data_IF_714471852877
#
_entry.id   IF_714471852877
#
_cell.length_a   1.000
_cell.length_b   1.000
_cell.length_c   1.000
_cell.angle_alpha   90.00
_cell.angle_beta   90.00
_cell.angle_gamma   90.00
#
_symmetry.space_group_name_H-M   'P 1'
#
loop_
_entity.id
_entity.type
_entity.pdbx_description
1 polymer ?
#
# COMPACT_ATOMS: atom_id res chain seq x y z
N UNK A 1 16.69 23.17 60.28
CA UNK A 1 17.37 22.55 59.78
C UNK A 1 17.02 21.80 58.07
N UNK A 2 18.15 22.05 57.70
CA UNK A 2 17.78 21.80 56.18
C UNK A 2 17.55 20.79 55.28
N UNK A 3 17.29 20.88 53.73
CA UNK A 3 17.11 20.67 53.08
C UNK A 3 15.79 19.56 52.42
N UNK A 4 15.13 19.26 51.21
CA UNK A 4 15.55 19.74 49.81
C UNK A 4 14.66 19.92 49.24
N UNK A 5 15.12 20.65 48.01
CA UNK A 5 14.14 21.32 46.94
C UNK A 5 14.44 19.98 45.81
N UNK A 6 13.23 19.59 44.94
CA UNK A 6 12.98 19.88 43.59
C UNK A 6 11.72 19.86 42.97
N UNK A 7 12.11 20.78 42.28
CA UNK A 7 10.87 21.54 41.26
C UNK A 7 11.25 21.05 39.81
N UNK A 8 10.71 20.10 39.25
CA UNK A 8 10.56 20.23 37.67
C UNK A 8 9.61 20.32 36.67
N UNK A 9 9.62 21.71 36.71
CA UNK A 9 9.02 21.94 35.55
C UNK A 9 9.98 22.25 34.23
N UNK A 10 9.62 20.31 33.73
CA UNK A 10 10.00 20.61 32.17
C UNK A 10 9.63 20.75 31.05
N UNK A 11 9.88 22.26 30.59
CA UNK A 11 9.16 22.82 29.60
C UNK A 11 9.45 22.48 28.55
N UNK A 12 8.02 21.69 28.11
CA UNK A 12 8.12 21.11 26.58
C UNK A 12 8.28 22.03 25.35
N UNK A 13 9.45 22.25 24.98
CA UNK A 13 9.75 23.47 23.96
C UNK A 13 8.27 23.50 22.60
N UNK A 14 7.46 23.89 23.05
CA UNK A 14 6.85 23.92 21.57
C UNK A 14 7.70 24.46 20.30
N UNK A 15 7.88 23.95 19.25
CA UNK A 15 8.41 24.28 18.01
C UNK A 15 7.32 24.88 17.47
N UNK A 16 7.74 26.59 17.03
CA UNK A 16 6.75 27.78 16.88
C UNK A 16 6.99 27.67 15.74
N UNK A 17 5.34 27.30 14.94
CA UNK A 17 5.11 27.48 13.44
C UNK A 17 5.60 28.62 12.69
N UNK A 18 6.06 29.37 13.47
CA UNK A 18 6.38 30.79 12.42
C UNK A 18 7.82 30.95 11.99
N UNK A 19 8.97 29.74 13.42
CA UNK A 19 10.11 29.63 12.26
C UNK A 19 10.37 28.97 11.16
N UNK A 20 9.26 28.45 10.24
CA UNK A 20 9.30 27.49 9.20
C UNK A 20 9.36 28.29 7.97
N UNK A 21 8.43 29.62 8.12
CA UNK A 21 8.44 30.85 6.95
C UNK A 21 9.29 31.49 6.62
N UNK A 22 10.43 31.63 7.26
CA UNK A 22 11.71 33.13 7.63
C UNK A 22 12.26 33.05 6.41
N UNK A 23 12.42 32.34 5.10
CA UNK A 23 13.15 32.40 4.50
C UNK A 23 12.75 33.09 3.00
N UNK A 24 11.02 33.25 2.71
CA UNK A 24 10.78 33.34 1.40
C UNK A 24 11.16 32.53 0.22
N UNK A 25 10.41 33.05 -1.19
CA UNK A 25 10.67 32.08 -2.23
C UNK A 25 11.66 31.53 -2.65
N UNK A 26 13.13 32.48 -2.23
CA UNK A 26 14.18 31.52 -2.83
C UNK A 26 14.77 30.42 -2.21
N UNK A 27 14.25 29.97 -1.04
CA UNK A 27 15.15 28.95 -0.11
C UNK A 27 16.52 29.11 -0.11
N UNK A 28 17.11 28.20 1.10
CA UNK A 28 18.05 28.39 1.72
C UNK A 28 19.77 28.01 0.78
N UNK A 29 19.25 27.14 0.12
CA UNK A 29 20.59 27.02 -0.92
C UNK A 29 20.79 27.61 -2.25
N UNK A 30 19.79 28.44 -2.49
CA UNK A 30 19.76 29.40 -3.34
C UNK A 30 20.43 30.32 -3.18
N UNK A 31 20.22 30.98 -1.56
CA UNK A 31 20.94 32.40 -0.99
C UNK A 31 21.96 31.59 -1.02
N UNK A 32 22.73 30.55 -0.73
CA UNK A 32 24.18 30.45 -0.20
C UNK A 32 24.48 29.92 -1.64
N UNK A 33 23.88 29.87 -2.85
CA UNK A 33 24.81 29.33 -4.40
C UNK A 33 24.76 31.31 -4.22
N UNK A 34 23.64 31.94 -4.26
CA UNK A 34 23.64 33.39 -4.50
C UNK A 34 25.34 34.44 -4.07
N UNK A 35 25.21 33.76 -3.01
CA UNK A 35 26.30 34.65 -2.04
C UNK A 35 27.78 33.74 -2.44
N UNK A 36 27.77 32.33 -2.82
CA UNK A 36 29.04 32.02 -2.75
C UNK A 36 30.57 32.32 -3.94
N UNK A 37 29.32 33.70 -5.24
CA UNK A 37 30.60 34.31 -5.70
C UNK A 37 31.37 35.40 -5.14
N UNK A 38 30.49 35.41 -3.75
CA UNK A 38 31.02 37.23 -3.33
C UNK A 38 31.93 36.71 -2.31
N UNK A 39 32.16 34.75 -1.25
CA UNK A 39 32.95 34.59 -0.29
C UNK A 39 34.36 34.26 -0.95
N UNK A 40 34.91 34.62 -0.62
CA UNK A 40 36.35 33.91 -0.60
C UNK A 40 37.31 33.50 0.27
N UNK A 41 38.28 32.32 0.63
CA UNK A 41 39.16 31.36 1.12
C UNK A 41 38.70 30.73 1.80
N UNK A 42 38.31 30.82 2.91
CA UNK A 42 37.79 29.93 4.24
C UNK A 42 36.15 29.90 4.25
N UNK A 43 35.52 31.32 4.18
CA UNK A 43 34.00 31.29 3.69
C UNK A 43 33.85 30.23 2.36
N UNK A 44 33.84 30.58 1.38
CA UNK A 44 33.96 30.29 0.13
C UNK A 44 33.85 28.32 0.09
N UNK A 45 34.96 27.85 0.88
CA UNK A 45 34.88 26.70 1.25
C UNK A 45 34.11 25.33 2.05
N UNK A 46 33.33 26.76 2.58
CA UNK A 46 32.66 26.47 3.90
C UNK A 46 31.26 26.04 2.55
N UNK A 47 30.46 27.31 2.09
CA UNK A 47 29.51 27.53 0.81
C UNK A 47 30.00 26.60 -0.19
N UNK A 48 30.56 26.06 -0.51
CA UNK A 48 30.82 24.84 -1.29
C UNK A 48 30.77 23.50 -0.65
N UNK A 49 31.00 23.11 0.35
CA UNK A 49 30.82 21.75 1.28
C UNK A 49 29.25 21.59 1.47
N UNK A 50 28.98 23.22 2.19
CA UNK A 50 27.39 23.07 2.19
C UNK A 50 26.42 22.68 0.67
N UNK A 51 26.74 22.97 -0.63
CA UNK A 51 26.67 23.03 -1.54
C UNK A 51 26.50 21.70 -2.13
N UNK A 52 27.58 20.89 -1.74
CA UNK A 52 27.93 19.68 -2.05
C UNK A 52 27.11 18.85 -1.73
N UNK A 53 27.15 18.91 -0.27
CA UNK A 53 26.01 17.76 0.25
C UNK A 53 25.61 18.61 1.81
N UNK A 54 24.45 18.99 0.81
CA UNK A 54 23.46 19.75 1.90
C UNK A 54 22.78 18.73 3.05
N UNK A 55 22.57 17.45 2.48
CA UNK A 55 22.02 16.85 3.70
C UNK A 55 22.92 16.63 5.42
N UNK A 56 24.04 16.12 4.49
CA UNK A 56 25.22 15.42 5.93
C UNK A 56 25.49 16.97 6.07
N UNK A 57 25.83 18.58 5.66
CA UNK A 57 25.31 19.57 6.03
C UNK A 57 24.63 19.78 7.00
N UNK A 58 23.08 19.43 7.18
CA UNK A 58 21.73 19.59 7.81
C UNK A 58 22.25 18.67 8.64
N UNK A 59 22.97 17.55 8.88
CA UNK A 59 23.32 16.41 10.18
C UNK A 59 24.28 16.60 11.03
N UNK A 60 25.09 17.44 10.48
CA UNK A 60 26.34 17.74 11.00
C UNK A 60 26.36 18.54 12.18
N UNK A 61 26.89 18.37 13.32
CA UNK A 61 27.42 19.71 14.17
C UNK A 61 28.64 21.05 13.58
N UNK A 62 28.32 22.39 14.03
CA UNK A 62 29.58 22.85 13.57
C UNK A 62 31.02 22.83 13.88
N UNK A 63 31.40 21.74 14.64
CA UNK A 63 32.45 21.30 14.77
C UNK A 63 32.92 20.19 13.23
N UNK A 64 32.02 18.92 12.75
CA UNK A 64 31.96 18.13 12.28
C UNK A 64 31.79 18.85 10.69
N UNK A 65 31.44 20.15 10.30
CA UNK A 65 30.83 20.72 9.57
C UNK A 65 32.73 21.52 8.99
N UNK A 66 33.25 22.08 10.54
CA UNK A 66 34.20 23.07 10.59
C UNK A 66 35.56 21.75 9.86
N UNK A 67 35.45 20.83 10.25
CA UNK A 67 36.63 19.83 9.71
C UNK A 67 36.14 19.39 8.45
N UNK A 68 35.22 18.97 7.68
CA UNK A 68 34.93 18.26 6.68
C UNK A 68 35.01 19.68 5.62
N UNK A 69 34.93 21.31 6.35
CA UNK A 69 35.39 22.27 4.91
C UNK A 69 37.09 22.62 5.32
N UNK A 70 37.49 21.69 6.20
CA UNK A 70 39.11 22.34 6.17
C UNK A 70 39.13 23.77 6.76
N UNK A 71 37.87 23.79 7.83
CA UNK A 71 38.24 25.69 8.51
C UNK A 71 37.89 25.45 10.37
N UNK A 72 37.48 26.12 10.47
CA UNK A 72 36.60 26.55 12.04
C UNK A 72 35.53 26.82 12.64
N UNK A 73 34.97 26.60 13.98
CA UNK A 73 33.43 26.89 13.92
C UNK A 73 33.38 27.86 14.12
N UNK A 74 34.38 29.28 14.68
CA UNK A 74 34.50 30.46 14.10
C UNK A 74 33.84 30.70 13.25
N UNK A 75 34.87 30.50 11.72
CA UNK A 75 34.50 30.67 10.41
C UNK A 75 33.08 29.69 10.27
N UNK A 76 32.37 29.05 10.35
CA UNK A 76 30.85 28.57 9.82
C UNK A 76 30.24 29.69 11.24
N UNK A 77 30.71 29.86 11.76
CA UNK A 77 29.63 31.02 12.79
C UNK A 77 29.46 32.43 11.35
N UNK A 78 30.42 32.78 11.34
CA UNK A 78 30.95 34.02 10.09
C UNK A 78 30.29 33.88 8.57
N UNK A 79 30.35 32.50 8.34
CA UNK A 79 29.71 32.07 6.86
C UNK A 79 28.33 32.50 7.19
N UNK A 80 27.61 32.08 7.83
CA UNK A 80 26.31 32.61 8.45
C UNK A 80 25.53 33.43 8.76
N UNK A 81 26.98 34.02 9.35
CA UNK A 81 26.44 36.21 9.41
C UNK A 81 25.99 36.49 7.70
N UNK A 82 27.29 36.00 6.86
CA UNK A 82 27.44 36.72 5.86
C UNK A 82 26.83 36.55 4.60
N UNK A 83 25.95 35.33 5.13
CA UNK A 83 24.75 34.53 4.33
C UNK A 83 23.91 35.30 5.09
N UNK A 84 23.14 35.84 5.74
CA UNK A 84 22.35 36.55 6.59
C UNK A 84 21.69 35.64 7.70
N UNK A 85 22.26 34.64 8.13
CA UNK A 85 21.33 33.54 8.99
C UNK A 85 21.89 33.74 10.09
N UNK A 86 21.02 33.52 11.70
CA UNK A 86 21.61 33.91 12.73
C UNK A 86 22.78 33.07 13.49
N UNK A 87 22.76 31.87 13.11
CA UNK A 87 24.07 31.13 13.60
C UNK A 87 24.14 29.77 12.68
N UNK A 88 24.93 28.82 12.84
CA UNK A 88 24.78 27.12 12.21
C UNK A 88 23.83 26.69 12.79
N UNK A 89 22.82 26.63 13.74
CA UNK A 89 21.61 26.39 13.97
C UNK A 89 20.03 26.62 13.24
N UNK A 90 20.31 27.95 12.70
CA UNK A 90 19.54 28.48 11.53
C UNK A 90 19.60 28.31 10.52
N UNK A 91 21.23 27.87 9.88
CA UNK A 91 21.37 27.76 8.52
C UNK A 91 21.02 26.21 8.39
N UNK A 92 21.62 25.39 9.45
CA UNK A 92 21.22 23.63 9.47
C UNK A 92 19.34 23.88 9.39
N UNK A 93 18.59 24.51 10.12
CA UNK A 93 17.40 24.24 10.20
C UNK A 93 16.77 24.61 8.83
N UNK A 94 16.94 25.52 8.22
CA UNK A 94 17.11 25.83 6.81
C UNK A 94 17.33 24.73 5.55
N UNK A 95 18.65 24.11 6.18
CA UNK A 95 18.79 23.13 5.12
C UNK A 95 17.90 22.10 5.33
N UNK A 96 17.75 21.30 6.37
CA UNK A 96 16.97 20.40 6.51
C UNK A 96 15.52 20.96 5.97
N UNK A 97 15.11 21.74 6.13
CA UNK A 97 13.67 21.99 5.61
C UNK A 97 13.31 22.15 4.65
N UNK A 98 14.41 22.30 3.30
CA UNK A 98 14.21 22.54 1.78
C UNK A 98 15.06 21.11 1.22
N UNK A 99 15.66 20.63 1.95
CA UNK A 99 16.05 19.00 1.58
C UNK A 99 15.22 18.11 2.10
N UNK A 100 14.34 18.35 2.63
CA UNK A 100 13.28 17.78 3.18
C UNK A 100 11.91 18.04 2.29
N UNK A 101 11.53 19.02 1.56
CA UNK A 101 10.86 19.94 0.64
C UNK A 101 11.53 19.47 -0.37
N UNK A 102 12.86 19.03 -1.15
CA UNK A 102 13.48 18.72 -2.16
C UNK A 102 12.89 17.07 -2.36
N UNK A 103 13.17 16.57 -1.08
CA UNK A 103 12.42 15.35 -0.91
C UNK A 103 11.00 14.60 -1.27
N UNK A 104 10.35 16.00 -1.37
CA UNK A 104 8.67 16.55 -1.45
C UNK A 104 8.53 16.93 -2.49
N UNK A 105 9.81 17.29 -3.59
CA UNK A 105 9.60 18.12 -4.55
C UNK A 105 9.37 17.46 -6.05
N UNK A 106 8.98 16.21 -5.37
CA UNK A 106 7.91 15.44 -6.47
C UNK A 106 6.94 15.30 -6.80
N UNK A 107 6.07 15.86 -5.18
CA UNK A 107 4.61 16.26 -4.28
C UNK A 107 4.79 17.75 -4.29
N UNK A 108 3.88 18.09 -5.54
CA UNK A 108 3.48 19.42 -4.90
C UNK A 108 2.48 19.67 -4.43
N UNK A 109 2.36 18.87 -3.18
CA UNK A 109 1.19 19.52 -2.22
C UNK A 109 1.80 19.04 -0.84
N UNK A 110 1.03 20.35 -0.35
CA UNK A 110 1.48 20.41 1.15
C UNK A 110 1.08 19.27 1.79
N UNK A 111 1.24 17.73 2.08
CA UNK A 111 1.04 16.78 2.86
C UNK A 111 0.94 17.36 4.62
N UNK A 112 -0.17 18.16 4.73
CA UNK A 112 -0.20 18.49 5.76
C UNK A 112 -1.18 19.37 6.40
N UNK A 113 -1.68 20.03 5.06
CA UNK A 113 -3.29 20.99 5.03
C UNK A 113 -4.18 20.29 4.83
N UNK A 114 -5.20 20.50 5.70
CA UNK A 114 -6.14 19.71 5.80
C UNK A 114 -7.54 20.26 4.71
N UNK A 115 -8.06 19.16 4.20
CA UNK A 115 -8.88 19.25 2.90
C UNK A 115 -9.90 20.20 3.56
N UNK A 116 -10.60 21.07 3.20
CA UNK A 116 -11.17 22.09 3.20
C UNK A 116 -12.32 22.20 2.77
N UNK A 117 -13.34 22.05 2.92
CA UNK A 117 -15.20 22.26 2.31
C UNK A 117 -14.83 23.00 1.05
N UNK A 118 -14.31 23.81 0.90
CA UNK A 118 -14.33 24.59 -0.87
C UNK A 118 -13.32 24.13 -1.73
N UNK A 119 -12.08 23.12 -1.32
CA UNK A 119 -11.22 22.58 -1.65
C UNK A 119 -11.86 21.78 -3.38
N UNK A 120 -11.37 22.82 -4.78
CA UNK A 120 -11.50 22.01 -6.11
C UNK A 120 -11.18 20.13 -5.84
N UNK A 121 -11.58 19.33 -6.29
CA UNK A 121 -11.89 18.26 -6.49
C UNK A 121 -10.30 17.59 -7.09
N UNK A 122 -9.32 18.38 -8.10
CA UNK A 122 -7.98 18.10 -8.36
C UNK A 122 -6.94 18.24 -6.98
N UNK A 123 -7.20 19.61 -6.15
CA UNK A 123 -6.46 19.37 -5.40
C UNK A 123 -6.82 18.61 -4.29
N UNK A 124 -8.02 18.33 -4.19
CA UNK A 124 -8.41 16.84 -3.03
C UNK A 124 -7.85 15.35 -3.67
N UNK A 125 -7.70 15.07 -4.71
CA UNK A 125 -6.99 14.17 -5.66
C UNK A 125 -5.55 14.45 -5.57
N UNK A 126 -4.99 15.20 -5.66
CA UNK A 126 -3.82 15.26 -5.74
C UNK A 126 -3.29 14.94 -3.84
N UNK A 127 -3.56 15.49 -3.13
CA UNK A 127 -3.87 15.08 -1.85
C UNK A 127 -4.10 13.51 -1.21
N UNK A 128 -5.06 13.25 -1.64
CA UNK A 128 -5.02 11.59 -1.23
C UNK A 128 -4.03 10.96 -2.37
N UNK A 129 -3.64 10.96 -3.48
CA UNK A 129 -2.63 10.68 -4.08
C UNK A 129 -0.76 10.78 -3.65
N UNK A 130 -0.98 12.12 -2.89
CA UNK A 130 0.07 12.13 -1.83
C UNK A 130 0.14 11.18 -0.56
N UNK A 131 -0.78 11.66 0.03
CA UNK A 131 -0.77 10.69 1.10
C UNK A 131 -0.74 8.90 0.73
N UNK A 132 -1.51 9.00 0.28
CA UNK A 132 -1.40 7.08 0.05
C UNK A 132 -0.07 6.43 -0.67
N UNK A 133 0.03 7.58 -1.39
CA UNK A 133 1.56 6.97 -1.96
C UNK A 133 2.89 7.29 -0.62
N UNK A 134 2.59 8.01 -0.30
CA UNK A 134 3.86 8.42 1.16
C UNK A 134 2.98 7.31 2.07
N UNK A 135 2.48 6.81 2.38
CA UNK A 135 1.75 6.30 3.84
C UNK A 135 2.19 4.40 3.01
N UNK A 136 2.73 3.98 1.99
CA UNK A 136 3.09 3.06 0.70
C UNK A 136 4.73 2.78 0.80
N UNK A 137 5.05 4.04 0.76
CA UNK A 137 6.62 4.04 0.74
C UNK A 137 6.87 4.32 2.30
N UNK A 138 6.61 4.75 2.88
CA UNK A 138 7.04 4.84 4.75
C UNK A 138 6.35 3.36 4.94
N UNK A 139 5.37 2.27 4.43
CA UNK A 139 5.19 1.11 4.88
C UNK A 139 6.32 0.26 4.20
N UNK A 140 6.58 0.24 3.05
CA UNK A 140 8.13 -0.20 2.27
C UNK A 140 9.19 -0.17 2.60
N UNK A 141 9.52 0.94 4.00
CA UNK A 141 11.02 1.18 4.29
C UNK A 141 10.79 0.51 5.74
N UNK A 142 9.28 -0.13 6.27
CA UNK A 142 9.40 0.12 7.81
C UNK A 142 9.25 -2.03 8.11
N UNK A 143 8.68 -2.35 7.31
CA UNK A 143 8.87 -3.66 6.50
C UNK A 143 9.47 -4.31 6.99
N UNK A 144 9.47 -5.52 7.45
CA UNK A 144 10.66 -6.30 8.08
C UNK A 144 10.50 -7.76 6.70
N UNK A 145 11.34 -7.72 5.91
CA UNK A 145 10.80 -9.27 4.92
C UNK A 145 10.96 -10.24 5.04
N UNK A 146 12.00 -10.56 6.83
CA UNK A 146 12.25 -11.55 6.97
C UNK A 146 10.99 -12.04 7.83
N UNK A 147 10.49 -10.99 8.61
CA UNK A 147 8.69 -11.74 8.76
C UNK A 147 8.06 -12.12 8.23
N UNK A 148 7.78 -11.18 6.92
CA UNK A 148 6.90 -11.21 5.91
C UNK A 148 7.35 -12.90 5.46
N UNK A 149 8.51 -13.36 4.86
CA UNK A 149 8.90 -14.60 4.98
C UNK A 149 8.54 -15.48 5.74
N UNK A 150 8.67 -14.95 7.03
CA UNK A 150 8.34 -16.51 8.18
C UNK A 150 6.95 -16.53 7.77
N UNK A 151 5.90 -15.72 8.17
CA UNK A 151 4.26 -15.52 7.31
C UNK A 151 3.95 -16.61 6.16
N UNK A 152 4.73 -16.13 4.91
CA UNK A 152 4.34 -16.99 4.15
C UNK A 152 4.84 -17.65 4.35
N UNK A 153 5.62 -18.36 4.98
CA UNK A 153 6.20 -19.44 5.19
C UNK A 153 5.19 -20.54 6.44
N UNK A 154 4.45 -20.01 7.28
CA UNK A 154 3.68 -20.85 8.40
C UNK A 154 2.23 -20.58 7.08
N UNK A 155 1.46 -19.73 6.90
CA UNK A 155 0.61 -19.48 5.77
C UNK A 155 0.81 -20.81 4.82
N UNK A 156 1.63 -20.78 4.02
CA UNK A 156 1.72 -21.74 3.01
C UNK A 156 2.17 -23.55 3.16
N UNK A 157 2.17 -23.72 4.47
CA UNK A 157 1.71 -25.01 4.96
C UNK A 157 0.89 -25.06 5.61
N UNK A 158 0.32 -24.03 6.12
CA UNK A 158 -0.94 -24.04 6.82
C UNK A 158 -2.20 -25.03 6.67
N UNK A 159 -2.93 -25.76 7.73
CA UNK A 159 -4.15 -26.30 7.68
C UNK A 159 -5.34 -25.44 7.39
N UNK A 160 -4.96 -24.50 8.21
CA UNK A 160 -6.31 -23.52 8.36
C UNK A 160 -5.74 -22.03 8.21
N UNK A 161 -6.21 -21.04 8.44
CA UNK A 161 -6.23 -19.73 8.19
C UNK A 161 -7.45 -19.14 8.40
N UNK A 162 -7.45 -18.50 9.97
CA UNK A 162 -8.39 -17.45 10.73
C UNK A 162 -7.87 -15.97 10.31
N UNK A 163 -8.44 -15.15 10.19
CA UNK A 163 -8.53 -14.06 9.48
C UNK A 163 -9.36 -12.95 10.84
N UNK A 164 -8.36 -12.37 11.45
CA UNK A 164 -9.23 -11.70 12.56
C UNK A 164 -9.42 -10.31 12.46
N UNK A 165 -10.29 -9.26 12.26
CA UNK A 165 -10.50 -7.97 12.14
C UNK A 165 -12.08 -7.55 12.37
N UNK A 166 -12.30 -5.93 13.00
CA UNK A 166 -13.49 -5.39 13.12
C UNK A 166 -13.83 -4.26 12.22
N UNK A 167 -14.25 -3.85 12.08
CA UNK A 167 -14.72 -2.70 11.01
C UNK A 167 -14.22 -3.05 9.75
N UNK A 168 -13.39 -1.57 9.39
CA UNK A 168 -12.76 -1.54 8.22
C UNK A 168 -11.90 -2.53 8.38
N UNK A 169 -11.11 -3.28 9.06
CA UNK A 169 -10.08 -4.42 9.34
C UNK A 169 -10.67 -5.31 8.49
N UNK A 170 -11.84 -5.60 8.93
CA UNK A 170 -12.71 -6.95 8.46
C UNK A 170 -12.61 -6.72 6.83
N UNK A 171 -13.18 -5.41 6.31
CA UNK A 171 -12.58 -5.98 4.68
C UNK A 171 -11.45 -5.99 3.93
N UNK A 172 -10.50 -5.32 4.60
CA UNK A 172 -8.97 -6.08 4.92
C UNK A 172 -8.81 -7.43 4.71
N UNK A 173 -9.47 -7.92 5.95
CA UNK A 173 -9.02 -9.15 6.26
C UNK A 173 -10.10 -10.52 5.15
N UNK A 174 -11.32 -9.76 4.86
CA UNK A 174 -12.13 -10.56 3.69
C UNK A 174 -11.33 -10.58 2.37
N UNK A 175 -10.42 -9.50 1.96
CA UNK A 175 -9.79 -9.17 0.40
C UNK A 175 -8.82 -10.29 0.86
N UNK A 176 -8.02 -10.79 1.93
CA UNK A 176 -7.16 -11.30 2.37
C UNK A 176 -7.45 -12.63 1.65
N UNK A 177 -8.87 -13.37 2.76
CA UNK A 177 -9.59 -14.47 2.63
C UNK A 177 -9.67 -14.58 0.77
N UNK A 178 -10.09 -13.78 -0.23
CA UNK A 178 -10.82 -13.77 -1.14
C UNK A 178 -9.29 -14.36 -1.94
N UNK A 179 -7.86 -13.73 -2.01
CA UNK A 179 -6.71 -14.13 -2.51
C UNK A 179 -6.47 -15.42 -2.10
N UNK A 180 -6.32 -15.66 -0.82
CA UNK A 180 -6.01 -17.01 -0.46
C UNK A 180 -6.84 -17.96 -1.25
N UNK A 181 -7.44 -17.74 -0.95
CA UNK A 181 -8.91 -18.69 -1.83
C UNK A 181 -8.72 -19.10 -3.59
N UNK A 182 -8.38 -17.97 -4.02
CA UNK A 182 -7.65 -18.45 -5.44
C UNK A 182 -6.46 -19.40 -5.52
N UNK A 183 -5.83 -18.94 -5.04
CA UNK A 183 -4.78 -20.34 -4.86
C UNK A 183 -4.85 -21.68 -3.86
N UNK A 184 -5.84 -21.58 -3.36
CA UNK A 184 -6.29 -22.56 -2.88
C UNK A 184 -6.25 -22.91 -1.39
N UNK A 185 -5.51 -21.80 -0.84
CA UNK A 185 -5.80 -21.68 0.72
C UNK A 185 -6.68 -22.08 0.98
N UNK A 186 -7.39 -22.74 2.56
CA UNK A 186 -8.41 -22.60 2.99
C UNK A 186 -8.07 -21.42 4.11
N UNK A 187 -8.94 -20.67 3.88
CA UNK A 187 -8.71 -18.90 4.72
C UNK A 187 -10.16 -18.80 5.61
N UNK A 188 -10.23 -18.48 6.50
CA UNK A 188 -11.68 -17.56 6.67
C UNK A 188 -11.75 -16.55 7.81
N UNK A 189 -12.09 -15.36 7.20
CA UNK A 189 -12.10 -13.98 7.74
C UNK A 189 -13.46 -13.73 8.52
N UNK A 190 -13.13 -13.40 9.96
CA UNK A 190 -14.08 -13.60 11.24
C UNK A 190 -14.03 -12.15 11.29
N UNK A 191 -15.48 -11.33 11.13
CA UNK A 191 -15.93 -9.88 12.17
C UNK A 191 -16.43 -9.83 13.20
N UNK A 192 -17.65 -11.22 13.16
CA UNK A 192 -18.27 -11.69 14.36
C UNK A 192 -17.05 -11.89 15.61
N UNK A 193 -17.30 -11.58 16.98
CA UNK A 193 -15.90 -11.47 18.04
C UNK A 193 -16.82 -12.82 18.36
N UNK A 194 -17.95 -13.38 18.53
CA UNK A 194 -18.12 -15.05 18.84
C UNK A 194 -18.20 -16.15 18.13
N UNK A 195 -18.56 -15.80 16.80
CA UNK A 195 -17.96 -16.41 16.11
C UNK A 195 -16.50 -17.08 15.85
N UNK A 196 -15.89 -15.83 15.52
CA UNK A 196 -14.31 -15.55 15.70
C UNK A 196 -13.51 -16.62 16.82
N UNK A 197 -14.14 -16.19 17.93
CA UNK A 197 -13.84 -16.68 19.48
C UNK A 197 -13.76 -18.54 19.07
N UNK A 198 -14.95 -18.54 18.73
CA UNK A 198 -15.29 -20.49 18.75
C UNK A 198 -14.70 -21.30 17.39
N UNK A 199 -14.20 -20.23 16.00
CA UNK A 199 -13.75 -20.68 15.78
C UNK A 199 -12.31 -20.40 15.92
N UNK A 200 -11.18 -19.52 16.80
CA UNK A 200 -10.02 -19.69 17.37
C UNK A 200 -10.00 -20.62 18.09
N UNK A 201 -10.71 -20.84 19.34
CA UNK A 201 -10.86 -22.30 20.33
C UNK A 201 -10.29 -23.55 19.42
N UNK A 202 -10.90 -24.00 18.41
CA UNK A 202 -10.32 -25.16 16.93
C UNK A 202 -8.96 -24.65 16.60
N UNK A 203 -7.99 -23.87 16.50
CA UNK A 203 -7.13 -23.98 15.92
C UNK A 203 -5.75 -24.94 16.48
N UNK A 204 -4.82 -25.38 16.12
CA UNK A 204 -3.70 -25.70 16.99
C UNK A 204 -2.30 -25.70 16.06
N UNK A 205 -1.51 -26.29 16.65
CA UNK A 205 -0.29 -26.70 15.77
C UNK A 205 -0.70 -26.90 14.38
N UNK A 206 0.53 -25.94 13.68
CA UNK A 206 -0.13 -26.24 11.87
C UNK A 206 -1.06 -25.18 11.67
N UNK A 207 -1.71 -24.39 12.14
CA UNK A 207 -2.86 -23.46 11.65
C UNK A 207 -2.19 -22.10 12.25
N UNK A 208 -2.72 -20.93 11.52
CA UNK A 208 -2.02 -19.92 11.57
C UNK A 208 -3.58 -18.51 11.64
N UNK A 209 -3.34 -17.84 12.82
CA UNK A 209 -4.40 -17.00 13.10
C UNK A 209 -3.64 -15.51 12.49
N UNK A 210 -4.12 -14.81 11.58
CA UNK A 210 -3.78 -13.49 11.17
C UNK A 210 -4.77 -12.42 11.59
N UNK A 211 -4.52 -11.45 13.03
CA UNK A 211 -5.02 -10.48 13.63
C UNK A 211 -5.13 -9.07 12.73
N UNK A 212 -5.75 -8.38 12.44
CA UNK A 212 -5.47 -7.26 11.64
C UNK A 212 -6.39 -6.02 11.99
N UNK A 213 -5.51 -5.14 12.78
CA UNK A 213 -5.81 -4.02 13.46
C UNK A 213 -4.99 -2.89 13.18
N UNK A 214 -5.20 -1.68 13.19
CA UNK A 214 -4.26 -0.63 12.54
C UNK A 214 -3.92 0.14 13.66
N UNK A 215 -4.75 0.04 14.58
CA UNK A 215 -4.62 0.81 16.01
C UNK A 215 -3.84 -0.16 16.84
N UNK A 216 -3.91 -1.45 16.86
CA UNK A 216 -3.69 -2.91 17.39
C UNK A 216 -4.42 -2.68 19.07
N UNK A 217 -5.14 -1.74 19.41
CA UNK A 217 -5.73 -1.86 20.34
C UNK A 217 -7.62 -2.66 20.28
N UNK A 218 -7.52 -3.14 19.11
CA UNK A 218 -9.24 -3.53 18.79
C UNK A 218 -9.38 -4.79 19.80
N UNK A 219 -10.36 -4.46 20.98
CA UNK A 219 -10.06 -5.92 21.84
C UNK A 219 -10.89 -6.93 21.35
N UNK A 220 -11.87 -6.89 19.94
CA UNK A 220 -12.09 -8.32 19.57
C UNK A 220 -11.36 -9.07 19.24
N UNK A 221 -10.28 -8.37 18.03
CA UNK A 221 -9.24 -8.85 17.61
C UNK A 221 -7.91 -9.51 18.31
N UNK A 222 -7.75 -8.84 19.50
CA UNK A 222 -6.66 -9.17 20.40
C UNK A 222 -7.05 -10.32 21.60
N UNK A 223 -8.60 -10.50 21.69
CA UNK A 223 -9.24 -11.60 22.11
C UNK A 223 -9.40 -13.35 21.51
N UNK A 224 -9.49 -12.77 20.20
CA UNK A 224 -9.29 -13.91 18.80
C UNK A 224 -8.47 -14.43 18.33
N UNK A 225 -7.17 -13.14 18.72
CA UNK A 225 -6.15 -13.69 18.42
C UNK A 225 -5.19 -14.62 19.71
N UNK A 226 -4.85 -13.97 20.69
CA UNK A 226 -4.93 -14.81 22.26
C UNK A 226 -5.18 -15.56 22.46
N UNK A 227 -6.86 -16.40 22.10
CA UNK A 227 -7.12 -17.22 22.05
C UNK A 227 -6.74 -18.55 21.18
N UNK A 228 -6.44 -18.39 19.52
CA UNK A 228 -6.03 -19.09 18.77
C UNK A 228 -4.27 -19.05 19.35
N UNK A 229 -3.89 -18.23 19.85
CA UNK A 229 -2.22 -18.44 20.15
C UNK A 229 -2.05 -19.73 21.26
N UNK A 230 -3.08 -19.49 22.20
CA UNK A 230 -3.24 -20.23 23.47
C UNK A 230 -3.52 -21.64 22.98
N UNK A 231 -4.24 -21.74 21.80
CA UNK A 231 -4.08 -23.39 21.80
C UNK A 231 -2.81 -23.60 20.46
N UNK A 232 -1.93 -23.15 20.23
CA UNK A 232 -0.60 -23.45 19.45
C UNK A 232 -0.75 -22.92 17.92
N UNK A 233 -1.79 -21.87 17.41
CA UNK A 233 -1.67 -21.71 16.38
C UNK A 233 -0.58 -20.72 15.80
N UNK A 234 0.54 -20.29 14.97
CA UNK A 234 1.10 -19.50 14.26
C UNK A 234 0.14 -18.00 14.90
N UNK A 235 0.68 -17.07 15.08
CA UNK A 235 -0.11 -15.85 15.13
C UNK A 235 0.53 -14.44 14.78
N UNK A 236 0.13 -13.88 13.53
CA UNK A 236 0.91 -13.17 12.78
C UNK A 236 -0.46 -11.68 13.02
N UNK A 237 0.33 -10.45 13.36
CA UNK A 237 -0.32 -9.13 13.33
C UNK A 237 -0.32 -8.41 12.23
N UNK A 238 -0.79 -7.66 11.66
CA UNK A 238 -1.37 -6.53 10.91
C UNK A 238 -1.45 -5.37 11.83
N UNK A 239 -0.68 -4.22 11.82
CA UNK A 239 -1.01 -3.27 12.83
C UNK A 239 0.11 -1.43 12.20
N UNK A 240 -0.31 -0.92 12.71
CA UNK A 240 0.20 0.13 12.63
C UNK A 240 1.23 0.85 13.84
N UNK A 241 0.94 0.17 14.64
CA UNK A 241 1.63 0.00 16.22
C UNK A 241 2.75 -1.25 16.60
N UNK A 242 4.22 -1.02 16.49
CA UNK A 242 4.62 -2.53 16.36
C UNK A 242 4.97 -2.69 18.19
N UNK A 243 4.02 -1.93 18.96
CA UNK A 243 4.54 -1.97 20.34
C UNK A 243 2.79 -1.90 21.01
N UNK A 244 1.99 -1.93 20.13
CA UNK A 244 0.66 -2.49 20.65
C UNK A 244 0.90 -3.90 21.00
N UNK A 245 -1.19 -4.33 22.05
CA UNK A 245 -1.35 -4.98 22.56
C UNK A 245 -1.75 -6.08 21.61
N UNK A 246 -2.14 -5.57 19.92
CA UNK A 246 -2.13 -6.84 19.15
C UNK A 246 -0.44 -7.49 19.20
N UNK A 247 0.21 -6.53 19.15
CA UNK A 247 1.78 -6.89 18.54
C UNK A 247 2.52 -7.59 19.18
N UNK A 248 2.44 -7.46 20.49
CA UNK A 248 2.93 -8.12 21.81
C UNK A 248 2.05 -9.86 21.81
N UNK A 249 0.93 -9.77 21.54
CA UNK A 249 0.76 -11.42 21.42
C UNK A 249 0.76 -12.24 20.19
N UNK A 250 2.01 -11.78 18.91
CA UNK A 250 2.22 -11.87 17.95
C UNK A 250 3.57 -12.68 17.67
N UNK A 251 3.50 -13.94 17.29
CA UNK A 251 4.57 -14.59 17.02
C UNK A 251 5.05 -13.97 15.79
N UNK A 252 4.27 -13.20 14.71
CA UNK A 252 5.12 -12.74 14.01
C UNK A 252 4.29 -11.40 14.00
N UNK A 253 4.88 -9.87 13.29
CA UNK A 253 4.52 -8.65 13.31
C UNK A 253 4.88 -8.05 11.91
N UNK A 254 3.52 -7.35 11.20
CA UNK A 254 3.76 -6.90 10.35
C UNK A 254 3.55 -5.43 10.26
N UNK A 255 4.17 -4.59 9.54
CA UNK A 255 4.42 -3.02 10.14
C UNK A 255 3.48 -2.00 8.99
N UNK A 256 2.46 -1.35 9.12
CA UNK A 256 2.05 -0.35 8.61
C UNK A 256 2.23 0.70 8.56
N UNK A 257 1.98 1.66 7.51
CA UNK A 257 2.64 3.24 7.90
C UNK A 257 0.55 3.89 7.54
N UNK A 258 0.23 5.11 8.05
CA UNK A 258 -0.73 5.94 7.76
C UNK A 258 -0.38 7.14 7.75
N UNK A 259 -0.72 7.91 6.67
CA UNK A 259 -0.73 9.30 6.50
C UNK A 259 -2.26 9.51 6.60
N UNK A 260 -3.34 10.31 7.94
CA UNK A 260 -4.44 10.70 8.17
C UNK A 260 -4.56 11.61 7.76
N UNK A 261 -5.99 12.23 6.51
CA UNK A 261 -6.45 13.28 6.40
C UNK A 261 -7.62 13.42 7.31
N UNK A 262 -8.07 14.89 6.96
CA UNK A 262 -9.69 15.31 7.26
C UNK A 262 -10.91 14.32 7.57
N UNK A 263 -11.14 14.07 6.38
CA UNK A 263 -12.10 13.34 6.05
C UNK A 263 -11.75 11.77 5.76
N UNK A 264 -10.63 11.44 6.13
CA UNK A 264 -9.73 10.21 5.83
C UNK A 264 -9.10 9.92 7.32
N UNK A 265 -9.73 9.72 8.39
CA UNK A 265 -9.33 9.10 9.88
C UNK A 265 -8.60 7.96 9.40
N UNK A 266 -7.34 7.58 10.72
CA UNK A 266 -5.88 6.69 10.57
C UNK A 266 -7.06 5.67 9.85
N UNK A 267 -7.83 4.71 10.21
CA UNK A 267 -8.67 3.50 9.79
C UNK A 267 -8.69 3.43 8.55
N UNK A 268 -9.02 4.55 7.77
CA UNK A 268 -9.38 4.85 6.55
C UNK A 268 -8.07 5.01 5.85
N UNK A 269 -7.26 5.90 6.30
CA UNK A 269 -5.88 5.74 5.24
C UNK A 269 -5.19 4.68 5.68
N UNK A 270 -4.81 3.70 6.32
CA UNK A 270 -4.11 2.78 6.66
C UNK A 270 -4.56 1.15 5.91
N UNK A 271 -5.85 1.90 5.01
CA UNK A 271 -6.15 0.58 4.24
C UNK A 271 -5.57 0.28 2.77
N UNK A 272 -5.02 1.21 2.14
CA UNK A 272 -4.03 1.00 1.05
C UNK A 272 -2.68 0.41 1.67
N UNK A 273 -1.73 0.89 2.72
CA UNK A 273 -0.33 0.25 3.23
C UNK A 273 -0.91 -0.81 3.56
N UNK A 274 -1.86 -1.74 4.20
CA UNK A 274 -2.05 -2.89 4.88
C UNK A 274 -2.34 -3.91 3.36
N UNK A 275 -3.44 -2.91 2.39
CA UNK A 275 -3.24 -4.29 0.89
C UNK A 275 -2.08 -4.63 0.69
N UNK A 276 -0.90 -3.36 0.35
CA UNK A 276 0.35 -3.77 -0.32
C UNK A 276 0.65 -4.78 0.54
N UNK A 277 0.89 -4.75 1.71
CA UNK A 277 1.20 -5.74 2.96
C UNK A 277 1.07 -7.01 2.18
N UNK A 278 -0.63 -7.30 2.39
CA UNK A 278 -1.33 -8.87 2.12
C UNK A 278 -0.88 -9.23 0.96
N UNK A 279 -0.56 -8.13 -0.54
CA UNK A 279 -0.79 -8.38 -1.56
C UNK A 279 0.81 -9.15 -1.65
N UNK A 280 1.89 -8.38 -0.95
CA UNK A 280 3.39 -9.04 -1.02
C UNK A 280 3.21 -10.32 -0.46
N UNK A 281 2.61 -10.55 0.65
CA UNK A 281 2.50 -11.86 1.63
C UNK A 281 2.03 -13.09 0.53
N UNK A 282 0.50 -12.30 0.05
CA UNK A 282 -0.01 -13.56 -0.94
C UNK A 282 0.93 -13.77 -1.76
N UNK A 283 1.36 -13.19 -2.69
CA UNK A 283 2.56 -13.61 -3.96
C UNK A 283 3.63 -14.38 -3.37
N UNK A 284 4.03 -14.47 -1.89
CA UNK A 284 4.92 -14.90 -1.23
C UNK A 284 4.62 -16.24 -0.90
N UNK A 285 3.53 -16.39 -0.45
CA UNK A 285 2.91 -17.75 -0.26
C UNK A 285 2.39 -18.76 -1.55
N UNK A 286 1.68 -17.61 -2.56
CA UNK A 286 1.48 -18.54 -4.14
C UNK A 286 2.86 -18.82 -4.51
N UNK A 287 4.13 -17.99 -3.95
CA UNK A 287 5.70 -18.94 -4.60
C UNK A 287 6.53 -19.81 -4.12
N UNK A 288 5.60 -20.24 -2.78
CA UNK A 288 6.03 -21.02 -2.13
C UNK A 288 5.41 -22.52 -2.39
N UNK A 289 3.96 -22.26 -3.36
CA UNK A 289 3.29 -22.99 -3.90
C UNK A 289 2.46 -23.37 -4.81
N UNK A 290 3.87 -22.75 -5.79
CA UNK A 290 3.36 -22.57 -7.10
C UNK A 290 2.29 -23.25 -8.04
N UNK A 291 3.18 -24.50 -8.05
CA UNK A 291 2.10 -25.78 -8.98
C UNK A 291 1.05 -25.66 -8.71
N UNK A 292 0.52 -25.57 -7.12
CA UNK A 292 -0.45 -25.93 -6.32
C UNK A 292 -1.38 -24.68 -6.79
N UNK A 293 -0.69 -23.51 -6.43
CA UNK A 293 -1.37 -21.85 -6.72
C UNK A 293 -1.66 -21.57 -7.72
N UNK A 294 -0.82 -22.07 -8.90
CA UNK A 294 -1.29 -22.51 -10.60
C UNK A 294 -2.37 -23.21 -10.94
N UNK A 295 -2.60 -24.54 -10.36
CA UNK A 295 -3.49 -25.13 -10.77
C UNK A 295 -5.11 -24.72 -9.79
N UNK A 296 -4.93 -24.33 -8.42
CA UNK A 296 -6.06 -23.88 -7.97
C UNK A 296 -6.54 -22.86 -9.03
N UNK A 297 -5.60 -21.39 -9.15
CA UNK A 297 -5.74 -20.17 -9.42
C UNK A 297 -6.50 -20.66 -11.10
N UNK A 298 -6.17 -21.47 -11.71
CA UNK A 298 -6.81 -22.06 -13.24
C UNK A 298 -8.46 -22.47 -13.06
N UNK A 299 -8.41 -23.51 -12.21
CA UNK A 299 -9.91 -24.19 -11.80
C UNK A 299 -10.81 -22.99 -11.05
N UNK A 300 -10.56 -22.20 -10.22
CA UNK A 300 -11.15 -21.32 -9.42
C UNK A 300 -11.70 -20.32 -10.66
N UNK A 301 -10.97 -20.06 -11.62
CA UNK A 301 -11.06 -18.93 -12.87
C UNK A 301 -11.96 -19.63 -13.74
N UNK A 302 -11.87 -21.26 -14.28
CA UNK A 302 -12.96 -21.60 -14.90
C UNK A 302 -14.07 -21.73 -14.11
N UNK A 303 -14.43 -22.06 -12.95
CA UNK A 303 -15.35 -21.90 -12.33
C UNK A 303 -16.15 -21.28 -12.24
N UNK A 304 -15.80 -19.12 -12.94
CA UNK A 304 -16.75 -18.76 -12.88
C UNK A 304 -16.38 -18.23 -14.07
N UNK A 305 -16.14 -18.46 -15.30
CA UNK A 305 -16.22 -18.14 -16.41
C UNK A 305 -17.64 -18.38 -17.10
N UNK A 306 -18.62 -19.19 -16.97
CA UNK A 306 -19.85 -18.52 -17.49
C UNK A 306 -20.36 -17.42 -17.26
N UNK A 307 -20.18 -16.65 -15.88
CA UNK A 307 -20.75 -15.62 -15.12
C UNK A 307 -19.99 -14.33 -16.43
N UNK A 308 -18.84 -14.52 -17.00
CA UNK A 308 -18.61 -13.50 -17.91
C UNK A 308 -20.01 -13.40 -19.32
N UNK A 309 -20.38 -12.05 -19.23
CA UNK A 309 -21.07 -12.02 -20.12
C UNK A 309 -20.60 -12.54 -21.61
N UNK A 310 -20.83 -12.82 -22.08
CA UNK A 310 -20.82 -13.13 -23.94
C UNK A 310 -20.47 -12.02 -24.37
N UNK A 311 -18.62 -11.61 -25.15
CA UNK A 311 -18.74 -10.70 -25.11
C UNK A 311 -19.48 -10.71 -26.60
N UNK A 312 -20.91 -10.01 -26.52
CA UNK A 312 -21.24 -9.69 -28.00
C UNK A 312 -20.20 -8.97 -28.70
N UNK A 313 -19.68 -9.76 -29.70
CA UNK A 313 -19.08 -9.58 -31.41
C UNK A 313 -20.09 -8.84 -31.46
N UNK A 314 -20.41 -7.33 -31.33
CA UNK A 314 -21.12 -6.70 -32.68
C UNK A 314 -20.06 -6.44 -33.67
N UNK A 315 -20.60 -7.57 -34.26
CA UNK A 315 -19.73 -7.00 -35.94
C UNK A 315 -21.34 -6.45 -36.30
N UNK A 316 -21.46 -5.63 -36.76
CA UNK A 316 -22.81 -4.91 -37.18
C UNK A 316 -22.76 -5.51 -38.56
N UNK A 317 -24.15 -6.22 -38.58
CA UNK A 317 -24.40 -6.89 -40.06
C UNK A 317 -25.23 -5.91 -40.88
N UNK A 318 -25.01 -5.05 -40.45
CA UNK A 318 -25.05 -3.68 -41.82
C UNK A 318 -24.37 -2.72 -42.40
N UNK A 319 -22.88 -3.08 -41.82
CA UNK A 319 -21.96 -1.93 -42.12
C UNK A 319 -21.53 -2.22 -44.29
N UNK A 320 -21.42 -3.50 -44.42
CA UNK A 320 -20.80 -4.53 -45.61
C UNK A 320 -21.87 -4.20 -46.79
N UNK A 321 -23.07 -4.08 -46.60
CA UNK A 321 -24.28 -4.06 -48.06
C UNK A 321 -24.24 -2.17 -48.82
N UNK A 322 -23.69 -1.20 -47.26
CA UNK A 322 -24.13 -0.58 -47.70
C UNK A 322 -23.12 -0.19 -49.05
N UNK A 323 -21.87 -0.21 -48.56
CA UNK A 323 -21.10 1.09 -49.40
C UNK A 323 -20.13 -0.25 -51.23
N UNK A 324 -20.97 -1.57 -50.94
CA UNK A 324 -21.19 -2.05 -52.01
C UNK A 324 -22.10 -1.77 -53.34
N UNK A 325 -23.44 -0.63 -52.48
CA UNK A 325 -23.85 -0.47 -53.61
C UNK A 325 -23.55 1.16 -54.25
N UNK A 326 -22.33 1.74 -53.45
CA UNK A 326 -21.93 3.44 -54.06
C UNK A 326 -20.86 2.67 -54.96
N UNK A 327 -20.56 1.43 -55.13
CA UNK A 327 -19.10 1.40 -56.42
C UNK A 327 -20.18 0.80 -57.62
N UNK A 328 -20.86 0.72 -57.44
CA UNK A 328 -22.00 -0.25 -58.91
C UNK A 328 -22.75 1.15 -59.81
N UNK A 329 -21.81 2.39 -59.83
CA UNK A 329 -22.30 3.16 -60.66
C UNK A 329 -21.59 4.36 -61.22
N UNK A 330 -20.60 3.42 -62.32
CA UNK A 330 -20.35 4.37 -63.73
C UNK A 330 -19.50 3.53 -64.46
N UNK A 331 -19.77 2.29 -65.88
CA UNK A 331 -19.85 2.12 -67.00
C UNK A 331 -18.17 2.32 -66.89
N UNK A 332 -17.79 1.61 -67.78
CA UNK A 332 -17.64 1.26 -69.25
C UNK A 332 -17.46 -0.11 -69.97
N UNK A 333 -17.59 -1.07 -70.73
CA UNK A 333 -17.10 -1.24 -71.94
C UNK A 333 -15.68 -2.47 -72.20
N UNK A 334 -15.93 -3.89 -72.17
CA UNK A 334 -15.78 -4.86 -73.20
C UNK A 334 -14.09 -5.39 -73.52
N UNK A 335 -14.00 -6.42 -74.55
CA UNK A 335 -14.71 -7.76 -73.91
C UNK A 335 -13.80 -8.81 -73.66
N UNK A 336 -13.84 -10.14 -73.67
CA UNK A 336 -13.35 -11.30 -74.80
C UNK A 336 -12.93 -12.37 -73.52
N UNK A 337 -13.55 -13.67 -73.69
CA UNK A 337 -13.32 -14.88 -73.50
C UNK A 337 -12.69 -16.14 -72.58
N UNK A 338 -13.41 -16.76 -71.76
CA UNK A 338 -14.01 -17.81 -72.72
C UNK A 338 -13.90 -19.21 -71.46
N UNK A 339 -14.52 -19.99 -71.35
CA UNK A 339 -14.28 -21.89 -70.95
C UNK A 339 -14.43 -22.37 -69.35
N UNK A 340 -15.59 -22.67 -69.29
CA UNK A 340 -15.98 -24.41 -69.04
C UNK A 340 -15.76 -24.60 -67.47
N UNK A 341 -17.22 -25.39 -67.03
CA UNK A 341 -17.13 -26.79 -66.12
C UNK A 341 -17.15 -27.14 -64.72
N UNK A 342 -17.87 -27.09 -63.71
CA UNK A 342 -18.38 -28.56 -63.70
C UNK A 342 -18.27 -28.48 -62.02
N UNK A 343 -19.47 -29.41 -61.55
CA UNK A 343 -19.70 -29.28 -59.63
C UNK A 343 -19.79 -30.42 -59.08
N UNK A 344 -19.27 -30.71 -57.78
CA UNK A 344 -19.83 -31.79 -56.75
C UNK A 344 -19.46 -31.13 -55.30
N UNK A 345 -19.96 -31.54 -54.43
CA UNK A 345 -21.68 -31.77 -53.87
C UNK A 345 -21.35 -31.79 -52.06
N UNK A 346 -22.61 -32.09 -52.14
CA UNK A 346 -22.88 -31.52 -50.17
C UNK A 346 -23.42 -32.70 -49.09
N UNK A 347 -23.25 -32.92 -47.92
CA UNK A 347 -23.20 -33.50 -46.98
C UNK A 347 -23.17 -32.97 -45.64
N UNK A 348 -24.17 -32.26 -44.69
CA UNK A 348 -24.91 -33.02 -44.34
C UNK A 348 -24.39 -32.84 -42.34
N UNK A 349 -25.14 -32.45 -41.82
CA UNK A 349 -25.14 -32.08 -40.42
C UNK A 349 -25.76 -32.87 -39.18
N UNK A 350 -25.25 -32.96 -37.61
CA UNK A 350 -26.39 -33.13 -37.27
C UNK A 350 -25.79 -32.33 -35.89
N UNK A 351 -27.21 -31.80 -35.36
CA UNK A 351 -27.06 -31.24 -33.79
C UNK A 351 -27.55 -32.14 -32.77
N UNK A 352 -26.85 -32.26 -31.83
CA UNK A 352 -27.30 -32.43 -30.23
C UNK A 352 -27.65 -31.94 -29.83
N UNK A 353 -28.99 -31.72 -28.73
CA UNK A 353 -30.00 -31.01 -27.81
C UNK A 353 -29.41 -31.34 -26.50
N UNK A 354 -29.55 -29.83 -25.35
CA UNK A 354 -29.13 -30.12 -24.41
C UNK A 354 -29.83 -31.05 -22.89
N UNK A 355 -28.94 -31.09 -21.90
CA UNK A 355 -29.35 -32.08 -20.83
C UNK A 355 -30.76 -31.73 -20.11
N UNK A 356 -31.44 -32.69 -19.07
CA UNK A 356 -32.83 -33.03 -18.66
C UNK A 356 -32.14 -33.02 -17.04
N UNK A 357 -32.91 -32.23 -16.28
CA UNK A 357 -32.21 -32.12 -14.51
C UNK A 357 -32.74 -33.53 -13.96
N UNK A 358 -31.49 -34.28 -12.88
CA UNK A 358 -32.07 -34.92 -12.11
C UNK A 358 -33.06 -35.01 -11.03
N UNK A 359 -33.55 -36.05 -10.49
CA UNK A 359 -34.63 -35.54 -9.33
C UNK A 359 -34.08 -36.07 -8.17
N UNK A 360 -34.51 -35.22 -6.72
CA UNK A 360 -34.91 -36.03 -5.78
C UNK A 360 -34.45 -36.82 -4.97
N UNK A 361 -34.01 -36.36 -3.54
CA UNK A 361 -33.46 -37.03 -2.40
C UNK A 361 -34.90 -37.74 -1.75
N UNK A 362 -34.76 -39.06 -1.23
CA UNK A 362 -36.07 -39.16 0.11
C UNK A 362 -35.62 -38.93 1.00
N UNK A 363 -36.67 -38.55 1.97
CA UNK A 363 -37.42 -38.15 3.22
C UNK A 363 -37.61 -40.01 4.02
N UNK A 364 -36.44 -40.33 5.05
CA UNK A 364 -36.94 -41.08 5.81
C UNK A 364 -37.70 -40.28 7.75
N UNK A 365 -38.32 -40.80 8.22
CA UNK A 365 -39.30 -40.39 8.95
C UNK A 365 -38.48 -42.07 10.34
N UNK A 366 -38.76 -41.27 11.45
CA UNK A 366 -39.04 -41.59 12.76
C UNK A 366 -38.31 -42.74 13.55
N UNK A 367 -38.21 -42.32 14.77
CA UNK A 367 -37.59 -43.52 15.86
C UNK A 367 -37.41 -42.51 17.13
N UNK A 368 -38.73 -42.75 18.26
CA UNK A 368 -38.64 -41.99 19.09
C UNK A 368 -37.73 -42.46 20.52
N UNK A 369 -37.94 -41.88 21.96
CA UNK A 369 -37.38 -42.58 23.01
C UNK A 369 -36.38 -42.62 23.85
N UNK A 370 -35.55 -41.75 24.97
CA UNK A 370 -35.63 -41.87 26.12
C UNK A 370 -35.27 -40.41 26.85
#
# INVERSE_FOLDING_TARGET
>A
MVDHEVDTSAGTAVVDADTVDRWGADGVLARVRAGAGELTGALRRVAEHVLSDPEAAARATIVELAERSGTSPATITRFCRAMGFDGYADLRLGIASETGRARSAGWTVDIGREIQPGDPLERVLDQIMAADTRAMHDTATLLDLAEVERAAVAIAGASRVNIFGASGSALVGEEMQFSLHRIGVAAWAWSDVHEGLASAALLGVGDVALGISHTGQTRETIEMLAEAGSRGATTVALTGFPRSPLAELADIVLVTASQATTFRPDALSARHPQLVVLDLLYIAVAQRTHDRAHAAFRRTAQAVDGHKAAKRLSGNPGASEAESSRRSGKAEIGPDTDVVSGPISNAAGRRLGPPQPTRGFPTASEGAAS
#
